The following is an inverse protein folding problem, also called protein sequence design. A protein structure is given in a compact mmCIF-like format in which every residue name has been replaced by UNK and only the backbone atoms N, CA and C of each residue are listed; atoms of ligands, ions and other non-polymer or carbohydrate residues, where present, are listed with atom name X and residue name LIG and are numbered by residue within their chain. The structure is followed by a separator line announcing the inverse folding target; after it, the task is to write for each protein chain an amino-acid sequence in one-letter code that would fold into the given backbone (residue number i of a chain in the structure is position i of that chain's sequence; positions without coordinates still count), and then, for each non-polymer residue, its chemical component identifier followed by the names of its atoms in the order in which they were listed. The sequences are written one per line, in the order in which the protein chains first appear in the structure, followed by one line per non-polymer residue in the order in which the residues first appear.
data_IF_842856066668
#
_entry.id   IF_842856066668
#
_cell.length_a   1.000
_cell.length_b   1.000
_cell.length_c   1.000
_cell.angle_alpha   90.00
_cell.angle_beta   90.00
_cell.angle_gamma   90.00
#
_symmetry.space_group_name_H-M   'P 1'
#
loop_
_entity.id
_entity.type
_entity.pdbx_description
1 polymer ?
#
# COMPACT_ATOMS: atom_id res chain seq x y z
N UNK A 1 -25.95 -2.08 15.59
CA UNK A 1 -25.59 -0.97 15.73
C UNK A 1 -23.89 -0.76 14.61
N UNK A 2 -22.99 -1.95 14.92
CA UNK A 2 -21.65 -1.90 14.30
C UNK A 2 -21.44 -1.51 13.06
N UNK A 3 -22.52 -2.66 12.31
CA UNK A 3 -22.47 -2.63 10.89
C UNK A 3 -23.14 -1.09 10.11
N UNK A 4 -24.11 -0.63 10.99
CA UNK A 4 -23.83 0.68 10.06
C UNK A 4 -22.84 2.15 10.04
N UNK A 5 -22.10 1.13 11.64
CA UNK A 5 -20.78 2.05 11.85
C UNK A 5 -19.62 2.17 10.56
N UNK A 6 -19.34 0.59 10.41
CA UNK A 6 -18.63 0.04 9.58
C UNK A 6 -18.81 0.71 8.33
N UNK A 7 -20.29 0.32 7.77
CA UNK A 7 -20.48 1.00 6.33
C UNK A 7 -20.56 2.44 6.52
N UNK A 8 -20.88 3.28 7.50
CA UNK A 8 -20.79 4.51 7.17
C UNK A 8 -19.04 5.28 7.23
N UNK A 9 -18.30 4.48 7.58
CA UNK A 9 -16.93 4.68 7.41
C UNK A 9 -16.37 4.14 6.39
N UNK A 10 -16.20 3.28 5.85
CA UNK A 10 -16.13 2.75 4.43
C UNK A 10 -16.71 3.86 3.15
N UNK A 11 -17.77 4.39 3.69
CA UNK A 11 -18.30 5.23 2.56
C UNK A 11 -17.82 6.69 2.74
N UNK A 12 -17.74 7.00 3.68
CA UNK A 12 -16.60 8.22 4.38
C UNK A 12 -15.18 7.72 3.73
N UNK A 13 -14.19 7.20 3.65
CA UNK A 13 -13.35 6.78 3.16
C UNK A 13 -13.14 6.81 1.39
N UNK A 14 -14.05 6.08 1.15
CA UNK A 14 -14.76 6.06 -0.43
C UNK A 14 -14.86 7.14 -0.90
N UNK A 15 -15.34 8.44 0.12
CA UNK A 15 -15.41 9.40 -0.44
C UNK A 15 -14.05 10.57 -0.37
N UNK A 16 -13.27 10.46 0.50
CA UNK A 16 -12.48 11.42 0.93
C UNK A 16 -11.15 10.60 0.27
N UNK A 17 -11.14 9.24 -0.29
CA UNK A 17 -9.95 8.78 -1.14
C UNK A 17 -10.52 8.52 -1.89
N UNK A 18 -10.69 9.09 -3.08
CA UNK A 18 -11.03 8.37 -4.25
C UNK A 18 -10.06 7.83 -4.90
N UNK A 19 -10.40 6.62 -6.17
CA UNK A 19 -9.21 5.71 -6.81
C UNK A 19 -8.38 7.08 -7.57
N UNK A 20 -7.43 7.17 -8.08
CA UNK A 20 -6.77 8.05 -8.79
C UNK A 20 -6.40 7.18 -10.27
N UNK A 21 -6.21 8.09 -11.63
CA UNK A 21 -5.67 6.68 -12.43
C UNK A 21 -4.46 6.38 -12.13
N UNK A 22 -3.74 5.15 -12.21
CA UNK A 22 -2.50 4.55 -12.28
C UNK A 22 -1.32 5.07 -13.38
N UNK A 23 -1.93 5.20 -14.67
CA UNK A 23 -0.96 5.69 -14.83
C UNK A 23 -0.48 7.25 -14.91
N UNK A 24 -0.59 7.71 -14.28
CA UNK A 24 -0.09 8.94 -13.83
C UNK A 24 -0.02 9.10 -12.65
N UNK A 25 -0.17 8.71 -12.28
CA UNK A 25 -0.02 8.44 -10.47
C UNK A 25 1.22 7.65 -9.96
N UNK A 26 1.55 6.08 -10.56
CA UNK A 26 2.01 5.30 -9.85
C UNK A 26 3.16 4.77 -11.25
N UNK A 27 4.70 4.28 -10.68
CA UNK A 27 5.57 3.48 -12.13
C UNK A 27 4.71 2.89 -12.72
N UNK A 28 5.94 2.46 -13.92
CA UNK A 28 5.49 1.28 -14.49
C UNK A 28 5.92 -0.10 -13.60
N UNK A 29 7.12 0.02 -13.40
CA UNK A 29 7.28 -1.24 -12.31
C UNK A 29 6.07 -2.39 -11.23
N UNK A 30 5.27 -0.63 -10.50
CA UNK A 30 4.14 -1.20 -9.68
C UNK A 30 3.07 -1.66 -10.65
N UNK A 31 2.80 -1.53 -12.18
CA UNK A 31 1.79 -2.20 -12.70
C UNK A 31 2.35 -3.53 -13.63
N UNK A 32 3.77 -3.53 -13.88
CA UNK A 32 4.23 -5.17 -14.39
C UNK A 32 4.47 -6.21 -12.95
N UNK A 33 3.63 -7.10 -13.21
CA UNK A 33 3.89 -8.07 -12.71
C UNK A 33 5.34 -8.59 -12.52
N UNK A 34 5.51 -9.25 -11.47
CA UNK A 34 7.13 -10.36 -11.19
C UNK A 34 7.53 -10.77 -12.29
N UNK A 35 6.80 -11.93 -12.77
CA UNK A 35 6.89 -12.89 -13.77
C UNK A 35 5.67 -12.96 -14.87
N UNK A 36 6.17 -13.37 -16.26
CA UNK A 36 5.20 -13.57 -17.36
C UNK A 36 3.75 -14.10 -17.30
N UNK A 37 4.03 -15.15 -16.17
CA UNK A 37 2.93 -15.97 -15.88
C UNK A 37 1.26 -15.38 -15.08
N UNK A 38 2.06 -14.40 -14.74
CA UNK A 38 0.77 -13.32 -13.88
C UNK A 38 0.35 -12.47 -14.40
N UNK A 39 -0.82 -11.75 -14.16
CA UNK A 39 -1.55 -10.73 -15.20
C UNK A 39 -1.57 -9.53 -13.13
N UNK A 40 -1.16 -8.64 -13.74
CA UNK A 40 -1.49 -7.24 -12.86
C UNK A 40 -3.49 -7.40 -13.00
N UNK A 41 -3.80 -8.08 -12.10
CA UNK A 41 -5.41 -7.67 -12.39
C UNK A 41 -6.15 -6.08 -12.05
N UNK A 42 -5.83 -5.61 -11.17
CA UNK A 42 -6.01 -4.56 -9.66
C UNK A 42 -4.66 -3.34 -10.01
N UNK A 43 -4.82 -1.90 -9.85
CA UNK A 43 -4.31 -1.11 -9.59
C UNK A 43 -4.84 -0.06 -8.81
N UNK A 44 -4.69 0.26 -7.75
CA UNK A 44 -5.46 0.98 -7.00
C UNK A 44 -4.66 1.75 -6.38
N UNK A 45 -4.87 3.29 -6.40
CA UNK A 45 -3.93 4.49 -6.30
C UNK A 45 -4.70 5.28 -5.25
N UNK A 46 -4.54 5.76 -3.89
CA UNK A 46 -5.15 6.97 -3.17
C UNK A 46 -3.99 8.00 -2.75
N UNK A 47 -4.35 8.71 -2.37
CA UNK A 47 -3.88 10.36 -2.48
C UNK A 47 -4.58 10.89 -1.01
N UNK A 48 -3.53 11.96 -0.49
CA UNK A 48 -4.30 12.59 0.39
C UNK A 48 -2.83 13.91 0.81
N UNK A 49 -3.49 14.84 1.41
CA UNK A 49 -2.48 16.50 1.29
C UNK A 49 -2.31 16.14 3.16
N UNK A 50 -0.93 16.05 3.63
CA UNK A 50 -0.25 16.16 4.72
C UNK A 50 0.52 17.54 5.00
N UNK A 51 0.61 18.44 5.79
CA UNK A 51 1.29 19.58 6.37
C UNK A 51 2.87 19.29 5.96
N UNK A 52 3.64 19.66 5.24
CA UNK A 52 4.91 19.72 4.66
C UNK A 52 6.03 19.75 6.34
N UNK A 53 5.57 21.02 7.01
CA UNK A 53 6.03 20.98 8.40
C UNK A 53 5.87 19.99 9.32
N UNK A 54 5.12 18.89 9.38
CA UNK A 54 4.34 17.88 10.06
C UNK A 54 5.50 16.47 9.59
N UNK A 55 5.74 17.02 8.33
CA UNK A 55 6.12 15.75 7.49
C UNK A 55 7.79 15.95 8.10
N UNK A 56 8.32 16.95 7.63
CA UNK A 56 9.88 17.10 8.07
C UNK A 56 9.94 17.00 9.84
N UNK A 57 9.02 16.77 10.39
CA UNK A 57 9.34 16.89 12.24
C UNK A 57 9.71 15.63 12.14
N UNK A 58 9.27 14.59 11.10
CA UNK A 58 9.73 12.83 11.63
C UNK A 58 11.15 12.24 10.87
N UNK A 59 12.00 13.66 10.49
CA UNK A 59 13.30 13.05 10.36
C UNK A 59 13.94 12.37 11.12
N UNK A 60 14.69 11.66 10.96
CA UNK A 60 15.61 11.17 11.42
C UNK A 60 16.70 11.95 12.27
N UNK A 61 17.29 11.90 13.94
CA UNK A 61 17.98 12.25 14.20
C UNK A 61 19.80 12.10 14.44
N UNK A 62 19.59 10.73 13.53
CA UNK A 62 21.05 10.23 13.27
C UNK A 62 21.13 10.55 11.95
N UNK A 63 20.81 10.99 10.91
CA UNK A 63 20.55 10.98 9.70
C UNK A 63 20.97 12.42 9.43
N UNK A 64 22.67 12.46 8.77
CA UNK A 64 23.72 13.29 9.27
C UNK A 64 22.99 13.76 7.61
N UNK A 65 22.04 14.38 7.42
CA UNK A 65 21.35 14.81 5.81
C UNK A 65 20.32 15.07 5.85
N UNK A 66 19.39 15.53 4.76
CA UNK A 66 18.12 15.58 4.82
C UNK A 66 17.60 13.99 3.95
N UNK A 67 17.02 13.67 4.83
CA UNK A 67 16.11 12.13 4.82
C UNK A 67 15.04 12.56 3.55
N UNK A 68 14.93 12.26 2.89
CA UNK A 68 14.29 12.67 1.62
C UNK A 68 12.33 12.12 2.15
N UNK A 69 11.66 13.17 1.35
CA UNK A 69 10.00 13.02 1.91
C UNK A 69 9.71 11.63 1.40
N UNK A 70 9.79 10.94 0.18
CA UNK A 70 10.36 9.54 -0.20
C UNK A 70 10.59 8.75 0.99
N UNK A 71 11.70 8.96 1.63
CA UNK A 71 11.46 7.84 3.01
C UNK A 71 10.49 8.37 4.09
N UNK A 72 10.19 9.58 4.60
CA UNK A 72 9.71 9.60 5.50
C UNK A 72 7.92 9.43 5.51
N UNK A 73 7.53 9.26 4.08
CA UNK A 73 6.34 9.10 4.15
C UNK A 73 5.56 7.37 4.49
N UNK A 74 6.91 6.74 3.94
CA UNK A 74 6.20 5.24 3.99
C UNK A 74 7.20 4.56 5.50
N UNK A 75 7.58 4.94 5.81
CA UNK A 75 8.03 5.10 7.56
C UNK A 75 6.98 5.57 8.36
N UNK A 76 6.58 6.89 8.16
CA UNK A 76 5.27 7.38 9.36
C UNK A 76 4.42 6.46 8.73
N UNK A 77 4.20 5.69 7.45
CA UNK A 77 2.87 4.63 7.58
C UNK A 77 3.35 3.32 7.89
N UNK A 78 4.29 2.51 7.61
CA UNK A 78 4.58 1.34 8.24
C UNK A 78 5.02 1.70 10.38
N UNK A 79 5.03 2.82 10.48
CA UNK A 79 5.36 2.74 12.04
C UNK A 79 3.68 3.60 12.83
N UNK A 80 2.84 3.41 11.65
CA UNK A 80 1.35 3.71 12.23
C UNK A 80 0.65 2.76 13.05
N UNK A 81 -0.17 2.57 14.34
CA UNK A 81 -0.35 1.92 15.09
C UNK A 81 -0.89 0.58 14.69
N UNK A 82 -2.15 0.52 13.40
CA UNK A 82 -2.34 -0.38 12.02
C UNK A 82 -1.47 -1.18 11.99
N UNK A 83 -0.32 -1.02 11.41
CA UNK A 83 0.87 -1.48 10.95
C UNK A 83 1.79 -2.15 11.65
N UNK A 84 2.03 -1.91 13.05
CA UNK A 84 2.59 -2.36 13.94
C UNK A 84 1.86 -3.21 14.47
N UNK A 85 0.74 -3.54 14.97
CA UNK A 85 -0.28 -4.38 14.91
C UNK A 85 -0.54 -5.25 14.02
N UNK A 86 -0.60 -5.28 13.21
CA UNK A 86 -0.47 -6.22 12.18
C UNK A 86 0.96 -6.77 11.84
N UNK A 87 2.13 -6.16 12.15
CA UNK A 87 3.24 -6.58 11.89
C UNK A 87 3.67 -7.79 12.82
N UNK A 88 3.29 -7.72 14.16
CA UNK A 88 3.42 -8.45 15.57
C UNK A 88 1.87 -9.71 15.16
N UNK A 89 1.01 -9.52 14.54
CA UNK A 89 0.08 -10.63 14.58
C UNK A 89 0.84 -11.35 13.26
N UNK A 90 0.99 -10.95 12.04
CA UNK A 90 1.42 -11.65 11.09
C UNK A 90 3.18 -12.55 11.42
N UNK A 91 4.01 -11.79 12.55
CA UNK A 91 5.29 -11.92 12.87
C UNK A 91 5.25 -13.27 14.39
N UNK A 92 4.02 -13.45 14.85
CA UNK A 92 3.31 -14.35 15.85
C UNK A 92 4.06 -13.33 17.44
N UNK A 93 4.20 -11.73 17.11
CA UNK A 93 4.69 -11.59 18.31
C UNK A 93 6.16 -10.25 18.40
N UNK A 94 6.54 -10.90 17.15
CA UNK A 94 7.61 -9.71 16.86
C UNK A 94 7.47 -8.85 15.33
N UNK A 95 7.25 -8.00 15.20
CA UNK A 95 7.23 -6.65 14.71
C UNK A 95 8.11 -7.07 13.18
N UNK A 96 9.10 -7.51 13.66
CA UNK A 96 10.16 -7.39 12.51
C UNK A 96 10.52 -5.97 12.36
N UNK A 97 11.32 -5.59 10.49
CA UNK A 97 11.66 -4.14 10.66
C UNK A 97 10.28 -3.64 9.80
N UNK A 98 10.29 -2.58 10.33
CA UNK A 98 9.07 -1.18 9.88
C UNK A 98 9.97 -0.23 8.65
N UNK A 99 10.92 -0.51 8.84
CA UNK A 99 12.27 1.10 8.11
C UNK A 99 12.41 1.94 9.19
N UNK A 100 12.49 1.44 10.42
CA UNK A 100 13.08 2.58 11.21
C UNK A 100 14.27 3.53 11.05
N UNK A 101 14.66 2.38 10.37
CA UNK A 101 16.01 2.79 9.76
C UNK A 101 16.57 3.28 8.59
N UNK A 102 15.33 3.34 7.66
CA UNK A 102 15.26 3.63 6.50
C UNK A 102 15.16 1.99 5.38
N UNK A 103 14.71 2.71 4.20
CA UNK A 103 14.79 1.45 3.08
C UNK A 103 15.79 0.82 2.80
N UNK A 104 16.30 -0.20 2.41
CA UNK A 104 17.41 -0.52 1.14
C UNK A 104 16.83 -2.01 0.51
N UNK A 105 17.30 -1.50 -0.91
CA UNK A 105 16.97 -3.06 -1.71
C UNK A 105 16.83 -4.14 -1.28
N UNK A 106 16.35 -4.91 -1.61
CA UNK A 106 16.98 -6.25 -0.76
C UNK A 106 16.01 -7.06 0.93
N UNK A 107 16.08 -5.39 1.41
CA UNK A 107 14.92 -5.28 3.07
C UNK A 107 14.05 -5.96 2.86
N UNK A 108 13.80 -6.91 4.17
CA UNK A 108 12.75 -7.70 4.43
C UNK A 108 11.60 -6.75 5.29
N UNK A 109 10.78 -6.40 5.10
CA UNK A 109 9.74 -5.94 6.03
C UNK A 109 8.73 -6.50 6.43
N UNK A 110 7.96 -5.85 7.58
CA UNK A 110 6.36 -6.15 8.05
C UNK A 110 6.82 -8.52 8.66
N UNK A 111 7.74 -8.62 9.65
CA UNK A 111 8.31 -10.00 9.83
C UNK A 111 8.45 -10.99 8.78
N UNK A 112 9.10 -10.34 7.92
CA UNK A 112 9.67 -10.43 6.31
C UNK A 112 8.36 -11.16 5.48
N UNK A 113 7.08 -10.70 5.37
CA UNK A 113 6.33 -10.78 4.10
C UNK A 113 6.48 -9.90 3.09
N UNK A 114 6.98 -8.52 3.27
CA UNK A 114 7.55 -8.00 2.00
C UNK A 114 8.78 -7.45 2.23
N UNK A 115 9.26 -7.59 0.39
CA UNK A 115 10.27 -7.14 -0.17
C UNK A 115 10.91 -6.49 -0.36
N UNK A 116 11.67 -5.56 -0.03
CA UNK A 116 11.79 -4.38 -0.60
C UNK A 116 12.49 -4.02 -2.05
N UNK A 117 11.44 -4.19 -3.64
CA UNK A 117 12.15 -4.04 -4.82
C UNK A 117 13.18 -2.47 -4.92
N UNK A 118 12.33 -1.59 -4.72
CA UNK A 118 12.93 -0.09 -4.76
C UNK A 118 13.32 0.76 -3.52
N UNK A 119 14.17 0.55 -3.36
CA UNK A 119 14.46 2.02 -1.92
C UNK A 119 13.61 3.41 -2.50
N UNK A 120 13.67 4.29 -1.54
CA UNK A 120 13.06 5.72 -1.90
C UNK A 120 14.05 6.67 -1.64
N UNK A 121 15.36 6.67 -2.20
CA UNK A 121 16.69 7.21 -1.73
C UNK A 121 17.17 8.18 -2.95
N UNK A 122 15.81 8.66 -3.55
CA UNK A 122 15.88 10.14 -4.28
C UNK A 122 14.60 10.78 -4.58
N UNK A 123 14.76 11.94 -4.62
CA UNK A 123 13.36 12.59 -5.02
C UNK A 123 12.50 12.08 -5.96
N UNK A 124 11.08 12.00 -6.10
CA UNK A 124 10.54 11.35 -6.59
C UNK A 124 10.64 9.71 -7.47
N UNK A 125 11.20 9.14 -6.44
CA UNK A 125 11.91 7.86 -6.42
C UNK A 125 10.96 6.89 -5.31
N UNK A 126 9.60 6.27 -5.51
CA UNK A 126 8.79 5.76 -4.14
C UNK A 126 9.38 4.50 -4.17
N UNK A 127 8.78 4.25 -2.80
CA UNK A 127 9.36 2.62 -2.26
C UNK A 127 8.56 1.74 -2.97
N UNK A 128 8.83 1.03 -3.56
CA UNK A 128 8.52 -0.63 -3.96
C UNK A 128 8.72 -1.56 -3.18
N UNK A 129 7.75 -2.23 -3.07
CA UNK A 129 7.78 -3.23 -2.40
C UNK A 129 6.78 -4.70 -2.80
N UNK A 130 7.46 -5.72 -2.74
CA UNK A 130 6.52 -7.09 -3.46
C UNK A 130 6.14 -7.84 -2.20
N UNK A 131 5.19 -8.54 -2.22
CA UNK A 131 4.50 -9.72 -1.24
C UNK A 131 4.05 -10.88 -2.23
N UNK A 132 4.21 -12.11 -1.38
CA UNK A 132 3.27 -13.05 -1.84
C UNK A 132 2.45 -13.98 -0.85
N UNK A 133 1.38 -14.90 -1.44
CA UNK A 133 0.27 -15.55 -0.68
C UNK A 133 1.69 -16.84 -0.50
N UNK A 134 0.92 -17.47 0.86
CA UNK A 134 1.99 -18.63 0.96
C UNK A 134 1.29 -19.73 0.01
N UNK A 135 2.25 -20.59 -0.63
CA UNK A 135 1.88 -21.19 -1.91
C UNK A 135 0.68 -22.16 -1.50
N UNK A 136 0.52 -22.59 -0.49
CA UNK A 136 -0.74 -23.58 -0.17
C UNK A 136 -2.23 -22.91 -0.01
N UNK A 137 -1.90 -21.57 0.32
CA UNK A 137 -3.08 -20.69 0.25
C UNK A 137 -3.88 -20.96 -1.11
N UNK A 138 -2.75 -20.66 -2.03
CA UNK A 138 -3.39 -20.31 -3.36
C UNK A 138 -3.67 -21.39 -3.86
N UNK A 139 -2.85 -22.36 -3.91
CA UNK A 139 -3.19 -23.66 -4.26
C UNK A 139 -4.63 -24.36 -3.96
N UNK A 140 -4.70 -24.34 -2.56
CA UNK A 140 -5.83 -24.25 -2.19
C UNK A 140 -7.73 -23.99 -2.60
N UNK A 141 -7.14 -22.47 -3.14
CA UNK A 141 -8.28 -21.49 -4.01
C UNK A 141 -8.07 -21.89 -5.31
N UNK A 142 -6.97 -22.60 -6.56
CA UNK A 142 -6.93 -23.17 -7.59
C UNK A 142 -7.52 -24.49 -7.28
N UNK A 143 -7.47 -25.17 -6.66
CA UNK A 143 -8.90 -26.81 -6.32
C UNK A 143 -9.83 -25.99 -6.36
N UNK A 144 -10.53 -25.60 -5.76
CA UNK A 144 -11.62 -24.80 -5.88
C UNK A 144 -12.19 -24.38 -7.25
N UNK A 145 -11.30 -23.68 -7.54
CA UNK A 145 -11.13 -22.95 -8.69
C UNK A 145 -11.36 -24.04 -10.02
N UNK A 146 -10.56 -24.76 -9.99
CA UNK A 146 -10.70 -25.95 -10.87
C UNK A 146 -12.21 -26.87 -10.94
N UNK A 147 -12.84 -26.70 -9.98
CA UNK A 147 -14.43 -27.36 -9.94
C UNK A 147 -15.09 -26.85 -9.84
N UNK A 148 -15.35 -25.70 -10.80
CA UNK A 148 -16.49 -24.52 -10.72
C UNK A 148 -16.25 -23.38 -9.71
N UNK A 149 -15.51 -23.60 -7.91
CA UNK A 149 -15.68 -22.35 -7.58
C UNK A 149 -15.62 -20.67 -8.41
N UNK A 150 -16.09 -19.92 -8.53
CA UNK A 150 -16.10 -18.92 -9.21
C UNK A 150 -14.81 -17.69 -9.38
N UNK A 151 -14.39 -17.79 -7.96
CA UNK A 151 -12.61 -16.92 -8.08
C UNK A 151 -11.84 -17.77 -7.21
N UNK A 152 -11.02 -16.59 -7.50
CA UNK A 152 -9.11 -17.33 -7.05
C UNK A 152 -8.72 -16.26 -6.17
N UNK A 153 -7.67 -16.52 -5.72
CA UNK A 153 -6.47 -15.68 -4.65
C UNK A 153 -5.70 -15.18 -5.24
N UNK A 154 -5.30 -13.95 -5.54
CA UNK A 154 -4.14 -13.53 -5.75
C UNK A 154 -2.50 -14.50 -5.51
N UNK A 155 -1.53 -14.49 -6.21
CA UNK A 155 -0.50 -14.79 -5.67
C UNK A 155 0.59 -14.02 -5.03
N UNK A 156 0.46 -13.04 -5.42
CA UNK A 156 0.62 -11.54 -4.11
C UNK A 156 0.65 -10.08 -5.07
N UNK A 157 1.20 -9.50 -5.04
CA UNK A 157 1.21 -8.26 -5.14
C UNK A 157 2.52 -7.33 -4.98
N UNK A 158 2.14 -5.70 -5.46
CA UNK A 158 3.11 -4.70 -5.35
C UNK A 158 2.68 -3.55 -4.88
N UNK A 159 3.25 -2.94 -3.05
CA UNK A 159 2.57 -1.59 -3.00
C UNK A 159 3.50 -0.72 -3.23
N UNK A 160 3.16 0.35 -3.46
CA UNK A 160 3.86 1.82 -3.84
C UNK A 160 3.72 3.26 -2.65
N UNK A 161 4.74 3.61 -2.06
CA UNK A 161 4.71 5.14 -1.53
C UNK A 161 5.03 5.70 -2.19
N UNK A 162 4.36 7.15 -2.69
CA UNK A 162 4.96 7.93 -3.30
C UNK A 162 4.60 9.60 -2.99
N UNK A 163 5.56 10.27 -3.48
CA UNK A 163 5.41 11.89 -3.34
C UNK A 163 4.65 12.57 -4.13
N UNK A 164 3.68 13.19 -4.74
CA UNK A 164 2.99 13.79 -5.29
C UNK A 164 3.82 15.06 -5.15
N UNK A 165 2.83 16.27 -6.16
CA UNK A 165 3.66 17.83 -6.20
C UNK A 165 3.31 18.19 -4.74
N UNK A 166 3.84 19.17 -4.33
CA UNK A 166 3.95 20.04 -2.89
C UNK A 166 2.99 21.49 -3.52
N UNK A 167 2.28 21.27 -2.57
CA UNK A 167 1.42 22.68 -3.12
C UNK A 167 0.52 23.13 -1.70
N UNK A 168 0.29 24.64 -2.08
CA UNK A 168 -0.54 25.38 -1.16
C UNK A 168 -1.66 25.81 -2.33
N UNK A 169 -3.13 25.93 -1.29
CA UNK A 169 -4.47 26.41 -2.04
C UNK A 169 -4.26 27.89 -1.32
N UNK A 170 -5.30 28.69 -1.73
CA UNK A 170 -5.99 29.74 -1.04
C UNK A 170 -6.56 29.58 -0.03
N UNK A 171 -6.14 29.93 1.32
CA UNK A 171 -6.09 30.15 2.28
C UNK A 171 -5.57 28.74 3.13
N UNK A 172 -4.29 28.56 2.72
CA UNK A 172 -3.68 27.31 3.31
C UNK A 172 -2.18 28.11 3.72
N UNK A 173 -2.54 27.92 5.23
CA UNK A 173 -1.27 28.64 6.19
C UNK A 173 0.10 28.57 5.56
N UNK A 174 0.82 27.23 5.18
CA UNK A 174 1.55 26.39 4.76
C UNK A 174 1.43 25.79 3.67
N UNK A 175 2.70 25.40 3.01
CA UNK A 175 2.77 24.13 2.05
C UNK A 175 2.62 22.66 2.62
N UNK A 176 1.58 22.10 1.74
CA UNK A 176 1.29 20.70 2.13
C UNK A 176 1.95 19.51 0.38
N UNK A 177 2.31 18.79 1.05
CA UNK A 177 2.72 17.63 0.50
C UNK A 177 1.95 16.46 0.00
N UNK A 178 1.83 15.85 -0.92
CA UNK A 178 0.50 14.45 -1.36
C UNK A 178 1.40 13.63 -0.90
N UNK A 179 0.64 12.76 -0.11
CA UNK A 179 1.18 11.74 -0.11
C UNK A 179 -0.04 10.79 -0.68
N UNK A 180 0.65 9.15 -1.25
CA UNK A 180 0.03 8.20 -2.04
C UNK A 180 0.39 6.90 -1.62
N UNK A 181 -0.59 6.04 -1.23
CA UNK A 181 -0.55 4.89 -1.30
C UNK A 181 -1.11 3.99 -2.34
N UNK A 182 -0.78 3.02 -3.24
CA UNK A 182 -1.06 2.18 -4.28
C UNK A 182 -0.45 0.79 -4.22
N UNK A 183 -1.61 -0.08 -4.65
CA UNK A 183 -1.75 -1.53 -4.64
C UNK A 183 -1.82 -2.11 -5.86
N UNK A 184 -0.92 -3.02 -6.30
CA UNK A 184 -1.55 -3.81 -6.99
C UNK A 184 -1.21 -5.04 -7.24
N UNK A 185 -2.36 -5.84 -7.20
CA UNK A 185 -2.75 -7.57 -7.32
C UNK A 185 -2.58 -8.68 -8.47
N UNK A 186 -1.20 -9.69 -8.22
CA UNK A 186 -0.97 -10.07 -9.16
C UNK A 186 -1.59 -11.78 -9.49
N UNK A 187 -2.23 -12.15 -10.30
CA UNK A 187 -3.29 -13.29 -10.59
C UNK A 187 -2.22 -14.08 -11.73
N UNK A 188 -2.42 -15.23 -11.81
CA UNK A 188 -2.20 -16.50 -12.51
C UNK A 188 -2.99 -16.16 -13.48
N UNK A 189 -1.98 -16.39 -14.42
CA UNK A 189 -2.23 -16.74 -16.33
C UNK A 189 -3.12 -18.34 -16.49
N UNK A 190 -3.89 -18.74 -17.04
CA UNK A 190 -4.51 -19.80 -17.17
C UNK A 190 -4.80 -20.15 -18.48
N UNK A 191 -3.87 -20.46 -19.09
CA UNK A 191 -4.43 -21.18 -20.76
C UNK A 191 -5.96 -21.94 -20.71
N UNK A 192 -6.47 -21.29 -21.62
CA UNK A 192 -7.99 -21.28 -22.37
C UNK A 192 -9.39 -20.94 -20.98
N UNK A 193 -8.66 -20.20 -19.83
CA UNK A 193 -9.65 -19.39 -19.40
C UNK A 193 -9.98 -17.92 -19.98
N UNK A 194 -11.22 -17.89 -19.69
CA UNK A 194 -11.94 -16.97 -20.34
C UNK A 194 -11.30 -15.70 -19.84
N UNK A 195 -11.12 -14.44 -20.58
CA UNK A 195 -10.77 -13.08 -19.82
C UNK A 195 -11.66 -12.65 -19.32
N UNK A 196 -10.93 -11.65 -18.18
CA UNK A 196 -10.34 -12.00 -17.37
C UNK A 196 -9.36 -12.76 -16.35
N UNK A 197 -10.19 -13.65 -16.87
CA UNK A 197 -9.62 -14.62 -15.92
C UNK A 197 -10.15 -14.63 -14.39
N UNK A 198 -10.15 -15.77 -13.30
CA UNK A 198 -10.94 -15.40 -12.06
C UNK A 198 -10.42 -14.72 -11.12
N UNK A 199 -10.67 -13.74 -10.32
CA UNK A 199 -10.10 -13.15 -9.04
C UNK A 199 -10.98 -13.05 -7.45
N UNK A 200 -10.62 -12.52 -7.10
CA UNK A 200 -11.85 -12.63 -5.52
C UNK A 200 -12.83 -12.01 -5.89
N UNK A 201 -14.31 -12.41 -5.14
CA UNK A 201 -15.05 -11.58 -4.92
C UNK A 201 -15.02 -9.91 -4.90
N UNK A 202 -15.97 -9.54 -5.52
CA UNK A 202 -16.13 -7.63 -5.87
C UNK A 202 -15.75 -7.20 -4.18
N UNK A 203 -17.03 -8.08 -3.45
CA UNK A 203 -17.15 -7.11 -2.13
C UNK A 203 -15.96 -7.67 -1.20
N UNK A 204 -15.02 -8.59 -1.68
CA UNK A 204 -13.47 -8.86 -0.94
C UNK A 204 -12.53 -8.06 -1.68
N UNK A 205 -12.77 -7.78 -2.63
CA UNK A 205 -11.88 -6.63 -3.36
C UNK A 205 -12.13 -4.85 -2.55
N UNK A 206 -13.43 -4.81 -2.31
CA UNK A 206 -14.24 -3.69 -1.88
C UNK A 206 -13.73 -3.56 -0.77
N UNK A 207 -13.85 -4.22 0.29
CA UNK A 207 -13.13 -4.91 1.71
C UNK A 207 -11.60 -4.17 1.99
N UNK A 208 -10.69 -5.24 0.72
CA UNK A 208 -9.16 -4.74 0.69
C UNK A 208 -9.05 -3.06 0.27
N UNK A 209 -9.76 -2.87 -0.51
CA UNK A 209 -9.78 -1.28 -1.11
C UNK A 209 -10.27 -0.40 0.38
N UNK A 210 -10.71 -0.61 0.88
CA UNK A 210 -11.62 0.20 1.89
C UNK A 210 -10.17 0.62 2.97
N UNK A 211 -9.96 -1.10 3.60
CA UNK A 211 -8.43 -1.05 4.26
C UNK A 211 -7.39 -0.36 4.16
N UNK A 212 -6.91 -0.32 2.72
CA UNK A 212 -6.30 0.24 1.94
C UNK A 212 -6.00 1.98 2.02
N UNK A 213 -7.30 2.32 2.26
CA UNK A 213 -7.33 3.70 2.30
C UNK A 213 -7.82 3.92 3.90
N UNK A 214 -8.09 2.71 5.01
CA UNK A 214 -7.90 3.50 5.94
C UNK A 214 -6.46 3.50 6.88
N UNK A 215 -5.64 2.55 5.93
CA UNK A 215 -3.88 3.07 6.23
C UNK A 215 -3.34 4.26 5.93
N UNK A 216 -3.91 4.55 4.83
CA UNK A 216 -3.70 5.96 4.73
C UNK A 216 -4.17 7.01 5.32
N UNK A 217 -5.42 6.73 5.50
CA UNK A 217 -6.10 7.71 6.70
C UNK A 217 -5.69 8.05 8.07
N UNK A 218 -5.20 6.70 8.34
CA UNK A 218 -4.61 7.10 9.80
C UNK A 218 -3.22 6.96 9.77
N UNK A 219 -2.46 7.16 8.79
CA UNK A 219 -0.97 7.19 8.88
C UNK A 219 -0.58 8.89 8.68
N UNK A 220 -2.07 9.25 7.45
CA UNK A 220 -2.00 10.66 7.60
C UNK A 220 -2.41 11.28 8.57
N UNK A 221 -3.17 11.17 9.34
CA UNK A 221 -3.73 11.31 10.73
C UNK A 221 -2.55 11.92 11.72
N UNK A 222 -2.09 10.48 12.09
CA UNK A 222 -0.49 10.49 12.66
C UNK A 222 0.38 11.56 12.21
N UNK A 223 0.60 11.69 11.26
CA UNK A 223 1.44 12.95 10.95
C UNK A 223 1.27 14.04 10.97
N UNK A 224 -0.65 14.41 11.28
CA UNK A 224 -0.83 15.66 11.48
C UNK A 224 -1.13 16.33 13.02
N UNK A 225 -1.09 14.95 13.55
CA UNK A 225 -1.22 14.77 15.17
C UNK A 225 0.25 15.31 15.94
N UNK A 226 1.38 14.37 14.88
CA UNK A 226 2.65 15.49 15.27
C UNK A 226 2.94 17.09 14.88
N UNK A 227 1.90 17.26 14.34
CA UNK A 227 2.10 18.92 13.91
C UNK A 227 1.62 20.23 15.04
#
# INVERSE_FOLDING_TARGET
MPALYIRSRILALERDYPLLPPEDTSTPELRTPKTPDLRTAYVDVYATRVPLGAMCRLRRPDAIGRTPLEEMWPRAFFLSPTMKLEAKLIGFGDEGDLGEQGFNQGQRLLANVMHVVRAPTAKYVPLLVEWENPPHVVRFFEKLAAWGYPWRLMEGGRHEWSIGPLSQYPGEDETMVEVRFAVAHDYKIIKGEKEPGKVVPQWVLRAHRAYARYLLDEAAREIRKEY
#
